data_IF_648423025529
#
_entry.id   IF_648423025529
#
_cell.length_a   1.000
_cell.length_b   1.000
_cell.length_c   1.000
_cell.angle_alpha   90.00
_cell.angle_beta   90.00
_cell.angle_gamma   90.00
#
_symmetry.space_group_name_H-M   'P 1'
#
loop_
_entity.id
_entity.type
_entity.pdbx_description
1 polymer ?
#
# COMPACT_ATOMS: atom_id res chain seq x y z
N UNK A 1 -10.90 -0.85 2.46
CA UNK A 1 -11.37 -2.54 3.03
C UNK A 1 -11.93 -3.22 2.90
N UNK A 2 -13.17 -3.29 1.77
CA UNK A 2 -13.83 -3.73 1.23
C UNK A 2 -13.12 -5.56 0.85
N UNK A 3 -12.38 -5.03 -0.32
CA UNK A 3 -11.55 -5.93 -0.57
C UNK A 3 -11.20 -6.93 0.11
N UNK A 4 -10.42 -6.45 0.99
CA UNK A 4 -9.61 -7.41 2.04
C UNK A 4 -10.65 -8.20 3.24
N UNK A 5 -11.90 -7.63 3.62
CA UNK A 5 -12.78 -8.25 4.25
C UNK A 5 -13.32 -9.30 2.89
N UNK A 6 -13.67 -9.27 1.99
CA UNK A 6 -14.00 -10.20 0.92
C UNK A 6 -13.16 -11.13 0.54
N UNK A 7 -12.26 -10.72 0.59
CA UNK A 7 -10.54 -12.01 0.15
C UNK A 7 -10.12 -12.33 1.90
N UNK A 8 -11.07 -12.27 2.63
CA UNK A 8 -10.63 -12.85 4.27
C UNK A 8 -8.53 -12.61 4.39
N UNK A 9 -8.04 -11.02 4.24
CA UNK A 9 -6.91 -10.76 4.70
C UNK A 9 -6.78 -9.61 5.26
N UNK A 10 -5.86 -9.41 6.15
CA UNK A 10 -6.02 -8.61 6.96
C UNK A 10 -5.13 -7.40 6.65
N UNK A 11 -5.32 -5.91 7.06
CA UNK A 11 -4.51 -4.86 6.57
C UNK A 11 -4.59 -4.01 7.90
N UNK A 12 -2.99 -4.03 7.85
CA UNK A 12 -2.57 -2.86 9.41
C UNK A 12 -1.46 -1.36 8.93
N UNK A 13 -2.53 -0.66 9.02
CA UNK A 13 -1.76 1.10 8.67
C UNK A 13 -1.77 1.31 10.06
N UNK A 14 -1.28 2.68 9.81
CA UNK A 14 -1.14 4.36 10.22
C UNK A 14 -1.32 5.31 9.93
N UNK A 15 -2.10 6.02 10.27
CA UNK A 15 -2.16 7.48 9.83
C UNK A 15 -1.31 8.19 10.61
N UNK A 16 -0.44 8.83 9.56
CA UNK A 16 0.45 10.25 10.41
C UNK A 16 0.07 11.35 9.72
N UNK A 17 -0.43 11.95 10.77
CA UNK A 17 -1.02 13.57 10.50
C UNK A 17 -0.34 14.60 9.64
N UNK A 18 -0.50 15.15 8.55
CA UNK A 18 -0.22 15.76 7.83
C UNK A 18 0.72 15.14 6.64
N UNK A 19 1.19 13.63 6.65
CA UNK A 19 1.89 12.82 6.35
C UNK A 19 0.94 11.79 4.95
N UNK A 20 -0.42 11.28 5.67
CA UNK A 20 -1.32 10.20 5.29
C UNK A 20 -1.31 8.86 5.73
N UNK A 21 -1.56 8.05 5.28
CA UNK A 21 -1.87 6.38 5.33
C UNK A 21 -0.46 6.17 5.09
N UNK A 22 0.12 5.18 6.29
CA UNK A 22 1.04 3.77 5.99
C UNK A 22 0.59 2.80 5.81
N UNK A 23 0.91 2.57 5.02
CA UNK A 23 0.42 0.30 5.65
C UNK A 23 1.67 0.02 5.89
N UNK A 24 1.38 -0.84 7.14
CA UNK A 24 2.30 -1.57 8.30
C UNK A 24 2.13 -2.96 7.77
N UNK A 25 1.19 -3.37 7.01
CA UNK A 25 0.75 -5.01 6.55
C UNK A 25 -0.41 -5.13 6.24
N UNK A 26 0.40 -6.54 5.15
CA UNK A 26 -1.17 -6.85 4.50
C UNK A 26 -0.80 -8.54 4.25
N UNK A 27 -1.93 -9.03 4.28
CA UNK A 27 -1.92 -10.25 5.21
C UNK A 27 -0.59 -11.24 6.09
N UNK A 28 -0.85 -10.18 6.98
CA UNK A 28 0.51 -10.67 7.89
C UNK A 28 1.76 -10.49 7.83
N UNK A 29 2.01 -10.27 6.06
CA UNK A 29 3.53 -9.77 5.91
C UNK A 29 3.56 -8.53 6.65
N UNK A 30 4.49 -8.10 7.47
CA UNK A 30 4.86 -6.63 7.99
C UNK A 30 6.06 -6.38 7.11
N UNK A 31 6.09 -4.81 7.07
CA UNK A 31 7.21 -4.62 6.49
C UNK A 31 8.89 -4.61 6.92
N UNK A 32 10.12 -4.65 6.06
CA UNK A 32 11.02 -5.03 7.32
C UNK A 32 11.48 -6.44 6.82
N UNK A 33 10.59 -7.39 6.23
CA UNK A 33 10.88 -8.44 6.24
C UNK A 33 11.79 -8.62 5.14
N UNK A 34 12.93 -9.35 5.21
CA UNK A 34 13.87 -9.41 3.79
C UNK A 34 14.22 -8.34 3.13
N UNK A 35 14.24 -7.12 4.19
CA UNK A 35 14.90 -5.55 3.88
C UNK A 35 13.35 -4.71 2.62
N UNK A 36 12.08 -5.74 2.68
CA UNK A 36 11.65 -5.47 1.49
C UNK A 36 9.99 -4.70 2.46
N UNK A 37 9.41 -3.80 1.56
CA UNK A 37 8.58 -2.91 2.06
C UNK A 37 7.21 -2.79 1.00
N UNK A 38 5.83 -2.85 2.00
CA UNK A 38 4.80 -2.81 0.73
C UNK A 38 4.75 -1.16 0.05
N UNK A 39 4.77 -1.16 -0.78
CA UNK A 39 4.70 -0.11 -2.19
C UNK A 39 3.71 -0.41 -3.23
N UNK A 40 2.55 0.92 -2.83
CA UNK A 40 1.24 0.77 -4.16
C UNK A 40 1.59 1.11 -5.18
N UNK A 41 1.43 0.74 -6.11
CA UNK A 41 1.64 1.53 -7.50
C UNK A 41 0.35 1.58 -8.38
N UNK A 42 0.38 2.70 -9.24
CA UNK A 42 -1.05 3.27 -10.37
C UNK A 42 -0.22 3.48 -11.31
N UNK A 43 -0.70 2.53 -12.23
CA UNK A 43 -0.43 2.23 -13.34
C UNK A 43 1.16 2.22 -14.21
N UNK A 44 1.95 1.52 -13.00
CA UNK A 44 3.09 1.04 -13.26
C UNK A 44 3.94 2.14 -12.38
N UNK A 45 3.32 3.10 -12.27
CA UNK A 45 4.37 4.12 -11.44
C UNK A 45 4.09 4.10 -9.70
N UNK A 46 4.87 4.37 -9.04
CA UNK A 46 5.15 4.84 -7.72
C UNK A 46 4.99 5.98 -7.06
N UNK A 47 3.72 6.60 -6.51
CA UNK A 47 3.36 7.81 -6.37
C UNK A 47 4.16 8.58 -5.30
N UNK A 48 4.48 9.75 -5.28
CA UNK A 48 5.49 10.35 -4.43
C UNK A 48 4.14 10.74 -3.56
N UNK A 49 3.00 10.55 -3.17
CA UNK A 49 2.18 10.57 -2.07
C UNK A 49 1.29 9.25 -1.21
N UNK A 50 0.89 9.55 -0.41
CA UNK A 50 0.26 8.57 0.68
C UNK A 50 -0.60 7.60 -0.26
N UNK A 51 -0.98 6.61 0.12
CA UNK A 51 -2.03 5.64 -0.63
C UNK A 51 -3.72 6.35 -0.17
N UNK A 52 -3.65 7.25 0.67
CA UNK A 52 -5.18 7.49 1.10
C UNK A 52 -5.59 9.10 0.11
N UNK A 53 -4.13 9.63 -0.19
CA UNK A 53 -4.51 11.18 -1.11
C UNK A 53 -4.68 11.08 -2.58
N UNK A 54 -3.97 9.70 -3.08
CA UNK A 54 -3.75 9.53 -4.51
C UNK A 54 -5.39 9.35 -4.92
N UNK A 55 -5.41 10.04 -5.78
CA UNK A 55 -6.77 10.13 -6.58
C UNK A 55 -7.11 9.05 -7.88
N UNK A 56 -7.53 8.46 -8.04
CA UNK A 56 -7.58 7.30 -8.88
C UNK A 56 -8.57 7.56 -9.59
N UNK A 57 -8.97 6.90 -10.95
CA UNK A 57 -9.98 7.17 -12.08
C UNK A 57 -10.22 5.51 -12.74
N UNK A 58 -11.51 5.30 -12.72
CA UNK A 58 -12.39 3.82 -13.59
C UNK A 58 -10.95 3.96 -14.61
N UNK A 59 -10.62 2.32 -14.19
CA UNK A 59 -9.59 2.13 -15.27
C UNK A 59 -8.29 1.92 -14.86
N UNK A 60 -7.73 2.91 -13.91
CA UNK A 60 -6.60 2.85 -13.09
C UNK A 60 -6.52 1.17 -12.54
N UNK A 61 -5.29 1.01 -12.64
CA UNK A 61 -4.52 -0.45 -12.17
C UNK A 61 -4.14 -0.07 -10.72
N UNK A 62 -4.60 -0.85 -9.85
CA UNK A 62 -3.59 -0.58 -8.48
C UNK A 62 -2.58 -2.08 -8.10
N UNK A 63 -1.56 -1.71 -7.60
CA UNK A 63 -0.59 -2.73 -7.55
C UNK A 63 -0.18 -2.75 -6.06
N UNK A 64 -0.18 -3.45 -5.05
CA UNK A 64 0.60 -3.66 -3.65
C UNK A 64 1.81 -4.59 -4.16
N UNK A 65 2.73 -4.13 -4.11
CA UNK A 65 4.14 -5.07 -4.25
C UNK A 65 4.97 -4.84 -2.69
N UNK A 66 5.35 -6.29 -2.52
CA UNK A 66 6.08 -6.28 -1.53
C UNK A 66 7.24 -6.79 -2.06
N UNK A 67 8.60 -5.56 -2.08
CA UNK A 67 9.70 -5.26 -2.85
C UNK A 67 11.03 -4.44 -1.90
N UNK A 68 11.76 -4.91 -2.13
CA UNK A 68 13.16 -4.07 -1.49
C UNK A 68 13.06 -2.24 -1.90
N UNK A 69 13.19 -1.53 -0.68
CA UNK A 69 12.73 -0.58 -0.71
C UNK A 69 14.00 0.39 -2.12
N UNK A 70 13.34 0.53 -3.29
CA UNK A 70 14.18 1.16 -3.88
C UNK A 70 14.45 2.87 -3.79
N UNK A 71 15.28 3.04 -3.05
CA UNK A 71 15.60 4.49 -2.96
C UNK A 71 16.88 5.27 -3.94
#
# INVERSE_FOLDING_TARGET
KELAQRENFEIEYKTYEGMGVFVESIAEIKNGMDNKYWQYWVNGELPMVAADKKEIKEGDKVEWKFAPASF
#
